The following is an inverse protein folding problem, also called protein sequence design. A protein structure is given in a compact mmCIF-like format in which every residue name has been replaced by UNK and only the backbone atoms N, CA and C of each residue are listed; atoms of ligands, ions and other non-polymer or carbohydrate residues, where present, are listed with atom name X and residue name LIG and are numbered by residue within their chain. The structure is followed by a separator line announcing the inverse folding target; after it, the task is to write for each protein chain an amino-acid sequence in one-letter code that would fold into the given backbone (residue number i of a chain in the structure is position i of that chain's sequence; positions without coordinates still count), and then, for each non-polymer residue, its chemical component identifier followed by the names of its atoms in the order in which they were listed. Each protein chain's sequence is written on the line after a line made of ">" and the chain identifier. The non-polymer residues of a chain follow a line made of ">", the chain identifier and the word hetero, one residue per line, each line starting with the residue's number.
data_IF_919579997260
#
_entry.id   IF_919579997260
#
_cell.length_a   1.000
_cell.length_b   1.000
_cell.length_c   1.000
_cell.angle_alpha   90.00
_cell.angle_beta   90.00
_cell.angle_gamma   90.00
#
_symmetry.space_group_name_H-M   'P 1'
#
loop_
_entity.id
_entity.type
_entity.pdbx_description
1 polymer ?
#
# COMPACT_ATOMS: atom_id res chain seq x y z
N UNK A 1 -8.93 -41.15 -8.08
CA UNK A 1 -8.36 -40.05 -8.95
C UNK A 1 -7.88 -39.28 -8.26
N UNK A 2 -6.65 -38.93 -8.31
CA UNK A 2 -5.80 -38.10 -7.21
C UNK A 2 -6.36 -36.64 -7.33
N UNK A 3 -6.84 -36.12 -6.73
CA UNK A 3 -8.00 -34.20 -6.84
C UNK A 3 -6.24 -33.41 -7.17
N UNK A 4 -6.19 -32.85 -8.35
CA UNK A 4 -5.13 -31.73 -8.30
C UNK A 4 -4.51 -30.86 -7.30
N UNK A 5 -5.41 -30.51 -6.47
CA UNK A 5 -5.53 -29.85 -5.28
C UNK A 5 -4.80 -30.06 -3.98
N UNK A 6 -4.47 -31.79 -4.02
CA UNK A 6 -3.34 -32.52 -3.79
C UNK A 6 -2.59 -32.44 -3.31
N UNK A 7 -1.84 -31.90 -4.55
CA UNK A 7 -0.26 -31.22 -5.09
C UNK A 7 -0.19 -30.25 -4.11
N UNK A 8 -0.83 -29.41 -4.11
CA UNK A 8 -1.01 -27.92 -3.90
C UNK A 8 -0.69 -28.63 -1.98
N UNK A 9 -1.87 -28.86 -1.44
CA UNK A 9 -2.13 -29.03 -0.29
C UNK A 9 -0.72 -29.74 0.26
N UNK A 10 0.34 -30.69 0.00
CA UNK A 10 1.08 -31.83 0.45
C UNK A 10 1.96 -30.45 0.43
N UNK A 11 2.16 -30.09 -0.91
CA UNK A 11 3.71 -28.53 -0.79
C UNK A 11 3.08 -27.74 0.39
N UNK A 12 2.06 -27.22 0.72
CA UNK A 12 1.79 -26.02 1.53
C UNK A 12 2.55 -27.09 2.86
N UNK A 13 1.74 -28.07 3.26
CA UNK A 13 2.04 -28.53 4.67
C UNK A 13 3.21 -28.58 4.81
N UNK A 14 4.00 -29.26 3.82
CA UNK A 14 5.12 -29.26 3.94
C UNK A 14 6.10 -27.98 4.06
N UNK A 15 5.85 -27.42 3.83
CA UNK A 15 6.13 -25.61 3.96
C UNK A 15 6.10 -24.81 5.48
N UNK A 16 4.50 -26.01 6.01
CA UNK A 16 4.56 -25.53 7.59
C UNK A 16 3.53 -24.42 7.46
N UNK A 17 2.39 -24.58 6.44
CA UNK A 17 1.55 -23.53 6.73
C UNK A 17 0.11 -23.77 6.93
N UNK A 18 -0.51 -23.40 7.98
CA UNK A 18 -1.94 -23.61 8.74
C UNK A 18 -2.93 -23.77 7.85
N UNK A 19 -3.40 -25.20 8.50
CA UNK A 19 -4.49 -25.85 7.90
C UNK A 19 -6.02 -24.51 7.31
N UNK A 20 -6.03 -23.84 8.10
CA UNK A 20 -7.18 -22.43 7.82
C UNK A 20 -6.47 -21.58 6.83
N UNK A 21 -5.18 -21.27 6.70
CA UNK A 21 -4.42 -20.84 5.10
C UNK A 21 -4.58 -21.70 4.01
N UNK A 22 -4.42 -23.11 4.24
CA UNK A 22 -4.65 -24.20 3.01
C UNK A 22 -5.84 -24.36 2.01
N UNK A 23 -6.88 -24.25 3.45
CA UNK A 23 -8.50 -24.28 2.92
C UNK A 23 -9.03 -23.14 2.33
N UNK A 24 -8.19 -21.73 2.86
CA UNK A 24 -8.79 -20.52 2.11
C UNK A 24 -8.11 -20.21 1.05
N UNK A 25 -6.92 -21.28 0.39
CA UNK A 25 -6.17 -21.06 -1.17
C UNK A 25 -6.96 -22.17 -1.73
N UNK A 26 -7.85 -23.23 -1.09
CA UNK A 26 -8.47 -24.33 -1.54
C UNK A 26 -9.81 -23.83 -1.89
N UNK A 27 -10.35 -22.29 -1.44
CA UNK A 27 -11.36 -22.05 -2.11
C UNK A 27 -11.39 -21.06 -3.66
N UNK A 28 -10.20 -20.29 -3.22
CA UNK A 28 -9.97 -19.86 -4.22
C UNK A 28 -9.77 -20.53 -5.70
N UNK A 29 -8.60 -21.33 -5.55
CA UNK A 29 -8.23 -22.55 -6.27
C UNK A 29 -9.38 -23.03 -7.01
N UNK A 30 -10.44 -23.65 -6.28
CA UNK A 30 -11.95 -24.10 -6.82
C UNK A 30 -12.60 -23.05 -7.85
N UNK A 31 -12.70 -21.60 -7.47
CA UNK A 31 -12.76 -20.54 -8.12
C UNK A 31 -12.34 -20.98 -9.32
N UNK A 32 -10.89 -20.78 -9.18
CA UNK A 32 -10.06 -20.73 -10.88
C UNK A 32 -9.96 -21.93 -11.45
N UNK A 33 -10.31 -22.70 -11.03
CA UNK A 33 -10.78 -24.36 -11.99
C UNK A 33 -12.29 -24.46 -12.25
N UNK A 34 -13.24 -23.33 -11.44
CA UNK A 34 -14.34 -23.35 -12.14
C UNK A 34 -14.32 -22.33 -13.16
N UNK A 35 -13.50 -21.69 -13.64
CA UNK A 35 -13.21 -20.54 -14.60
C UNK A 35 -13.56 -19.25 -14.00
N UNK A 36 -13.60 -19.05 -12.81
CA UNK A 36 -13.74 -17.81 -12.47
C UNK A 36 -12.84 -16.66 -12.83
N UNK A 37 -13.08 -15.49 -13.25
CA UNK A 37 -11.94 -14.52 -13.69
C UNK A 37 -11.51 -13.49 -12.48
N UNK A 38 -12.73 -13.19 -11.45
CA UNK A 38 -12.66 -12.57 -10.39
C UNK A 38 -12.89 -11.04 -11.06
N UNK A 39 -13.19 -11.16 -12.50
CA UNK A 39 -13.83 -8.99 -13.11
C UNK A 39 -14.86 -9.07 -12.35
N UNK A 40 -15.16 -7.68 -11.80
CA UNK A 40 -16.58 -7.38 -11.52
C UNK A 40 -16.86 -6.34 -12.97
N UNK A 41 -18.13 -6.71 -13.21
CA UNK A 41 -18.70 -5.85 -14.75
C UNK A 41 -19.00 -4.49 -13.99
N UNK A 42 -19.01 -3.60 -15.03
CA UNK A 42 -19.72 -2.31 -14.63
C UNK A 42 -21.26 -2.24 -14.46
N UNK A 43 -21.79 -3.39 -15.25
CA UNK A 43 -23.47 -3.68 -15.49
C UNK A 43 -23.62 -4.13 -13.75
N UNK A 44 -22.96 -5.03 -12.95
CA UNK A 44 -23.16 -5.26 -11.67
C UNK A 44 -22.72 -4.31 -10.66
N UNK A 45 -22.70 -2.99 -10.93
CA UNK A 45 -21.94 -1.98 -10.02
C UNK A 45 -23.00 -0.36 -9.83
N UNK A 46 -22.82 0.26 -9.37
CA UNK A 46 -23.07 1.39 -9.74
C UNK A 46 -22.03 2.15 -8.73
N UNK A 47 -22.21 3.75 -9.38
CA UNK A 47 -21.18 4.68 -8.51
C UNK A 47 -21.37 5.39 -7.09
N UNK A 48 -20.65 5.24 -6.45
CA UNK A 48 -21.08 6.12 -5.23
C UNK A 48 -21.51 7.19 -5.13
N UNK A 49 -22.68 7.68 -4.95
CA UNK A 49 -22.75 9.39 -5.06
C UNK A 49 -22.09 10.40 -3.98
N UNK A 50 -22.06 9.64 -3.13
CA UNK A 50 -21.05 10.71 -1.27
C UNK A 50 -21.08 9.53 -0.52
N UNK A 51 -19.91 10.31 0.26
CA UNK A 51 -19.76 9.32 1.63
C UNK A 51 -19.44 10.93 2.64
N UNK A 52 -19.40 10.39 3.95
CA UNK A 52 -19.00 11.43 5.19
C UNK A 52 -17.52 12.31 4.24
N UNK A 53 -17.70 13.43 4.62
CA UNK A 53 -16.41 14.36 4.56
C UNK A 53 -15.75 13.99 5.85
N UNK A 54 -14.27 14.05 6.35
CA UNK A 54 -13.81 14.28 7.31
C UNK A 54 -13.65 15.64 8.01
N UNK A 55 -13.64 16.88 6.28
CA UNK A 55 -13.47 17.99 6.76
C UNK A 55 -14.88 18.58 7.56
N UNK A 56 -16.23 18.19 7.54
CA UNK A 56 -16.84 18.24 7.76
C UNK A 56 -17.56 17.82 9.16
N UNK A 57 -16.69 17.08 9.74
CA UNK A 57 -16.70 16.18 11.56
C UNK A 57 -16.50 17.36 12.06
N UNK A 58 -17.56 17.13 13.05
CA UNK A 58 -17.41 18.21 14.36
C UNK A 58 -16.62 17.82 14.73
N UNK A 59 -15.99 19.36 16.17
CA UNK A 59 -14.97 18.85 17.07
C UNK A 59 -14.92 17.79 18.05
N UNK A 60 -16.34 17.66 18.31
CA UNK A 60 -16.31 16.78 19.80
C UNK A 60 -15.68 15.48 19.42
N UNK A 61 -15.76 15.01 18.02
CA UNK A 61 -15.23 13.72 17.84
C UNK A 61 -14.01 13.90 17.56
N UNK A 62 -13.07 14.42 17.89
CA UNK A 62 -11.77 14.06 18.39
C UNK A 62 -11.56 13.96 19.72
N UNK A 63 -11.85 14.35 21.16
CA UNK A 63 -12.25 14.22 22.14
C UNK A 63 -12.86 12.67 22.33
N UNK A 64 -13.78 11.97 21.60
CA UNK A 64 -14.39 10.80 21.13
C UNK A 64 -13.12 10.05 20.72
N UNK A 65 -12.13 10.34 19.83
CA UNK A 65 -11.34 9.50 19.60
C UNK A 65 -10.21 9.42 20.44
N UNK A 66 -9.70 10.36 21.32
CA UNK A 66 -8.72 10.55 22.28
C UNK A 66 -9.00 9.72 23.37
N UNK A 67 -10.33 9.30 23.44
CA UNK A 67 -11.03 8.65 24.99
C UNK A 67 -11.08 7.11 24.38
N UNK A 68 -10.76 6.48 22.93
CA UNK A 68 -10.75 5.25 22.84
C UNK A 68 -9.51 4.95 22.10
N UNK A 69 -8.28 6.35 21.80
CA UNK A 69 -7.21 5.65 21.31
C UNK A 69 -6.37 5.24 22.06
N UNK A 70 -6.36 4.56 23.42
CA UNK A 70 -5.49 3.61 24.15
C UNK A 70 -6.28 2.16 24.23
N UNK A 71 -7.28 1.70 22.83
CA UNK A 71 -7.99 1.00 22.66
C UNK A 71 -7.78 0.81 21.30
N UNK A 72 -6.88 1.58 20.63
CA UNK A 72 -6.40 1.64 19.19
C UNK A 72 -5.24 0.72 18.97
N UNK A 73 -4.57 -0.06 18.10
CA UNK A 73 -3.30 -0.76 17.67
C UNK A 73 -3.23 -0.05 15.66
N UNK A 74 -2.05 0.13 16.13
CA UNK A 74 -1.41 0.52 14.65
C UNK A 74 -0.77 -0.46 13.95
N UNK A 75 -1.43 -1.46 12.17
CA UNK A 75 -1.48 -2.34 11.51
C UNK A 75 -0.20 -1.75 10.61
N UNK A 76 0.97 -1.55 10.11
CA UNK A 76 1.51 -1.02 8.73
C UNK A 76 1.64 -2.13 7.99
N UNK A 77 0.75 -2.63 6.69
CA UNK A 77 1.42 -3.40 5.28
C UNK A 77 2.74 -2.84 5.05
N UNK A 78 3.94 -4.22 5.33
CA UNK A 78 4.96 -4.04 5.32
C UNK A 78 5.70 -5.24 4.19
N UNK A 79 4.55 -6.18 3.69
CA UNK A 79 5.77 -7.21 2.82
C UNK A 79 5.96 -7.02 1.33
N UNK A 80 6.12 -5.97 1.42
CA UNK A 80 6.29 -5.68 -0.24
C UNK A 80 8.14 -5.34 -0.05
N UNK A 81 8.59 -5.36 -0.89
CA UNK A 81 10.38 -5.43 -1.50
C UNK A 81 9.73 -4.03 -2.37
N UNK A 82 10.83 -3.21 -2.48
CA UNK A 82 11.06 -1.57 -2.85
C UNK A 82 11.22 -2.30 -4.32
N UNK A 83 11.31 -3.03 -5.06
CA UNK A 83 12.03 -3.53 -6.53
C UNK A 83 11.86 -3.02 -7.45
N UNK A 84 10.79 -1.97 -7.60
CA UNK A 84 10.66 -1.47 -8.32
C UNK A 84 11.36 0.10 -8.92
N UNK A 85 12.28 0.39 -7.57
CA UNK A 85 13.17 1.05 -7.36
C UNK A 85 14.06 0.76 -7.20
N UNK A 86 14.62 -0.27 -7.44
CA UNK A 86 15.85 -1.76 -7.23
C UNK A 86 16.21 -1.46 -6.17
N UNK A 87 15.63 -1.71 -4.56
CA UNK A 87 15.71 -2.12 -3.42
C UNK A 87 15.27 -3.88 -3.21
N UNK A 88 16.50 -4.41 -2.52
CA UNK A 88 16.66 -5.55 -1.70
C UNK A 88 16.22 -5.97 -0.73
N UNK A 89 15.53 -5.15 -0.32
CA UNK A 89 15.04 -4.88 1.23
C UNK A 89 13.66 -4.54 1.39
N UNK A 90 12.84 -4.67 2.54
CA UNK A 90 11.67 -3.98 2.91
C UNK A 90 11.97 -2.33 2.68
N UNK A 91 10.43 -1.83 1.93
CA UNK A 91 10.72 -0.70 1.31
C UNK A 91 10.25 0.59 2.21
N UNK A 92 10.12 -0.05 3.27
CA UNK A 92 9.51 0.83 4.62
C UNK A 92 11.29 1.11 5.58
N UNK A 93 12.00 0.38 5.18
CA UNK A 93 13.94 0.84 5.28
C UNK A 93 14.26 1.79 4.33
N UNK A 94 13.84 2.30 3.66
CA UNK A 94 14.49 3.44 2.18
C UNK A 94 14.29 4.90 3.28
N UNK A 95 15.63 5.67 3.27
CA UNK A 95 15.35 6.31 3.44
C UNK A 95 14.50 7.93 2.98
N UNK A 96 13.34 8.77 3.78
CA UNK A 96 12.81 9.61 3.06
C UNK A 96 12.89 11.01 3.38
N UNK A 97 12.93 11.01 4.95
CA UNK A 97 13.49 12.58 5.41
C UNK A 97 14.36 12.31 6.26
N UNK A 98 15.01 13.63 6.28
CA UNK A 98 16.10 13.59 7.48
C UNK A 98 16.65 12.85 8.29
N UNK A 99 17.33 11.55 7.13
CA UNK A 99 18.23 10.56 7.69
C UNK A 99 16.52 9.73 8.08
N UNK A 100 15.75 9.52 8.14
CA UNK A 100 14.36 9.17 8.94
C UNK A 100 13.98 8.13 7.31
N UNK A 101 13.86 6.72 7.68
CA UNK A 101 13.31 6.18 7.00
C UNK A 101 11.84 5.79 7.29
N UNK A 102 10.79 5.34 6.71
CA UNK A 102 9.51 5.35 6.68
C UNK A 102 9.39 4.45 7.89
N UNK A 103 9.97 3.54 8.32
CA UNK A 103 9.33 2.50 9.44
C UNK A 103 10.16 3.39 10.47
N UNK A 104 10.72 4.18 10.17
CA UNK A 104 11.33 5.22 11.18
C UNK A 104 10.36 6.20 11.88
N UNK A 105 9.95 6.84 11.39
CA UNK A 105 8.82 7.69 10.72
C UNK A 105 8.04 6.95 11.79
N UNK A 106 7.22 5.80 11.26
CA UNK A 106 6.80 4.94 11.91
C UNK A 106 6.15 4.46 13.49
N UNK A 107 7.32 4.15 13.60
CA UNK A 107 7.98 3.59 14.96
C UNK A 107 7.36 5.05 15.76
N UNK A 108 8.42 6.25 15.62
CA UNK A 108 8.61 7.30 16.34
C UNK A 108 6.48 7.98 16.44
N UNK A 109 5.93 7.78 15.26
CA UNK A 109 4.54 8.20 15.36
C UNK A 109 3.59 7.32 16.32
N UNK A 110 4.04 5.98 16.39
CA UNK A 110 3.47 4.83 17.38
C UNK A 110 3.94 5.26 18.84
N UNK A 111 4.87 5.77 19.41
CA UNK A 111 5.61 6.05 20.07
C UNK A 111 4.97 7.04 20.95
N UNK A 112 5.12 8.28 19.99
CA UNK A 112 4.12 9.17 20.41
C UNK A 112 2.69 9.33 20.93
N UNK A 113 2.25 8.54 20.33
CA UNK A 113 0.78 8.42 20.47
C UNK A 113 0.16 7.37 21.49
N UNK A 114 1.54 6.61 21.73
CA UNK A 114 1.19 5.62 22.84
C UNK A 114 0.11 4.51 22.32
N UNK A 115 0.54 4.10 20.82
CA UNK A 115 -0.51 3.23 20.23
C UNK A 115 0.56 1.65 20.05
N UNK A 116 0.31 0.79 19.82
CA UNK A 116 0.78 -0.83 19.58
C UNK A 116 1.26 -0.08 18.07
N UNK A 117 2.05 -0.81 17.74
CA UNK A 117 2.86 -0.67 15.85
C UNK A 117 2.96 -2.45 15.72
N UNK A 118 2.27 -2.92 14.92
CA UNK A 118 2.34 -3.96 14.06
C UNK A 118 2.51 -4.30 13.20
N UNK A 119 3.79 -4.71 12.40
CA UNK A 119 3.68 -5.12 10.59
C UNK A 119 3.67 -5.94 10.15
N UNK A 120 2.74 -6.32 9.08
CA UNK A 120 1.90 -7.36 8.37
C UNK A 120 3.33 -7.83 7.56
N UNK A 121 4.20 -8.32 7.79
CA UNK A 121 5.63 -8.73 6.97
C UNK A 121 5.58 -9.67 6.30
N UNK A 122 6.77 -9.68 4.79
CA UNK A 122 6.60 -10.86 4.10
C UNK A 122 7.51 -11.64 4.89
N UNK A 123 7.65 -13.07 4.25
CA UNK A 123 8.82 -13.83 4.43
C UNK A 123 10.28 -13.35 3.62
N UNK A 124 10.16 -12.14 3.00
CA UNK A 124 11.43 -11.40 2.82
C UNK A 124 11.70 -9.82 3.34
N UNK A 125 10.62 -9.73 4.14
CA UNK A 125 10.49 -8.78 4.86
C UNK A 125 11.05 -8.72 6.36
N UNK A 126 10.56 -9.79 6.96
CA UNK A 126 10.59 -9.75 8.46
C UNK A 126 11.96 -9.82 9.26
N UNK A 127 12.96 -10.15 8.85
CA UNK A 127 13.91 -10.00 9.34
C UNK A 127 14.68 -8.78 9.54
N UNK A 128 14.75 -7.99 8.40
CA UNK A 128 15.38 -6.71 8.23
C UNK A 128 14.59 -5.42 8.48
N UNK A 129 13.40 -5.69 8.31
CA UNK A 129 11.71 -4.56 9.69
C UNK A 129 12.37 -4.88 11.02
N UNK A 130 12.49 -6.26 11.31
CA UNK A 130 12.86 -6.66 12.87
C UNK A 130 13.91 -6.05 13.44
N UNK A 131 15.33 -6.27 12.84
CA UNK A 131 16.20 -5.23 13.11
C UNK A 131 16.31 -4.37 12.98
N UNK A 132 15.43 -3.68 11.61
CA UNK A 132 15.36 -1.89 12.26
C UNK A 132 14.64 -1.38 13.42
N UNK A 133 13.60 -2.18 13.94
CA UNK A 133 12.66 -1.88 15.18
C UNK A 133 13.36 -2.30 16.55
N UNK A 134 14.82 -2.61 16.94
CA UNK A 134 15.74 -3.00 17.97
C UNK A 134 15.47 -1.77 18.30
N UNK A 135 15.85 -0.48 17.89
CA UNK A 135 16.14 1.07 18.21
C UNK A 135 15.24 1.53 18.55
N UNK A 136 14.08 0.90 18.80
CA UNK A 136 13.27 1.72 18.97
C UNK A 136 12.04 0.98 20.46
N UNK A 137 13.03 0.69 21.21
CA UNK A 137 12.89 -0.06 22.70
C UNK A 137 11.33 -0.02 23.89
N UNK A 138 11.15 1.11 23.41
CA UNK A 138 9.70 2.20 23.73
C UNK A 138 8.24 1.43 23.40
N UNK A 139 8.87 0.80 22.38
CA UNK A 139 7.68 -0.04 21.32
C UNK A 139 7.05 -0.77 21.80
N UNK A 140 5.85 -0.87 22.42
CA UNK A 140 4.89 -1.92 23.21
C UNK A 140 5.54 -3.14 23.22
N UNK A 141 5.82 -3.61 24.13
CA UNK A 141 6.40 -5.13 24.25
C UNK A 141 5.45 -5.91 24.81
N UNK A 142 4.35 -5.84 25.26
CA UNK A 142 3.52 -6.87 25.56
C UNK A 142 2.74 -7.61 24.35
N UNK A 143 2.89 -6.82 23.08
CA UNK A 143 1.93 -7.56 21.82
C UNK A 143 3.36 -7.95 20.81
N UNK A 144 2.67 -8.71 20.00
CA UNK A 144 4.45 -8.98 19.06
C UNK A 144 4.62 -7.67 17.60
N UNK A 145 5.00 -7.44 17.61
CA UNK A 145 5.32 -6.13 16.56
C UNK A 145 5.18 -6.74 15.38
N UNK A 146 5.85 -7.64 15.02
CA UNK A 146 5.15 -8.46 13.41
C UNK A 146 4.12 -9.93 13.47
N UNK A 147 3.98 -9.77 12.32
CA UNK A 147 3.29 -11.26 12.02
C UNK A 147 3.19 -11.71 10.53
N UNK A 148 3.29 -12.62 10.23
CA UNK A 148 3.88 -12.85 8.70
C UNK A 148 2.96 -13.28 8.21
N UNK A 149 2.71 -12.62 7.00
CA UNK A 149 1.79 -12.97 5.96
C UNK A 149 2.22 -14.40 4.94
N UNK A 150 0.81 -15.09 4.84
CA UNK A 150 1.17 -16.31 4.07
C UNK A 150 2.19 -16.31 2.64
N UNK A 151 2.18 -17.41 2.44
CA UNK A 151 2.87 -17.92 0.77
C UNK A 151 2.36 -18.90 0.02
N UNK A 152 2.07 -18.89 -1.38
CA UNK A 152 1.09 -19.92 -1.50
C UNK A 152 2.46 -20.38 -3.02
N UNK A 153 1.48 -21.85 -3.27
CA UNK A 153 2.14 -21.91 -4.92
C UNK A 153 1.42 -21.41 -6.01
N UNK A 154 2.68 -20.51 -6.81
CA UNK A 154 1.45 -20.49 -8.28
C UNK A 154 1.22 -21.33 -9.36
N UNK A 155 0.30 -21.23 -9.71
CA UNK A 155 -0.62 -21.85 -10.20
C UNK A 155 -0.47 -22.15 -11.86
N UNK A 156 0.40 -23.18 -12.64
CA UNK A 156 0.48 -23.74 -13.80
C UNK A 156 -0.53 -22.69 -14.90
N UNK A 157 -0.67 -22.24 -15.78
CA UNK A 157 -2.04 -21.74 -16.52
C UNK A 157 -2.33 -22.92 -17.66
N UNK A 158 -1.19 -23.85 -17.90
CA UNK A 158 -1.95 -25.35 -18.77
C UNK A 158 -2.61 -26.23 -18.17
N UNK A 159 -2.03 -26.48 -17.02
CA UNK A 159 -2.88 -27.78 -16.00
C UNK A 159 -3.67 -27.34 -14.88
N UNK A 160 -2.91 -26.22 -14.62
CA UNK A 160 -3.80 -25.76 -13.47
C UNK A 160 -3.64 -26.35 -11.48
N UNK A 161 -1.66 -27.18 -12.21
CA UNK A 161 -1.00 -27.79 -11.15
C UNK A 161 -0.21 -26.44 -10.66
N UNK A 162 0.60 -27.10 -9.36
CA UNK A 162 2.00 -25.85 -8.96
C UNK A 162 2.77 -26.29 -10.03
N UNK A 163 3.31 -24.77 -9.68
CA UNK A 163 4.69 -24.34 -10.81
C UNK A 163 5.87 -24.72 -10.35
N UNK A 164 6.75 -25.60 -11.12
CA UNK A 164 8.29 -25.72 -10.96
C UNK A 164 9.03 -24.75 -11.49
N UNK A 165 10.50 -24.50 -10.62
CA UNK A 165 11.24 -23.94 -11.59
C UNK A 165 12.75 -24.19 -10.43
N UNK A 166 13.40 -25.43 -10.98
CA UNK A 166 14.21 -25.82 -10.15
C UNK A 166 15.77 -24.80 -10.29
N UNK A 167 15.68 -23.89 -11.40
CA UNK A 167 16.60 -22.84 -11.26
C UNK A 167 16.64 -21.96 -9.58
N UNK A 168 15.43 -21.86 -9.54
CA UNK A 168 15.26 -21.34 -8.16
C UNK A 168 13.94 -21.78 -7.74
N UNK A 169 13.60 -22.64 -6.72
CA UNK A 169 12.50 -22.97 -6.20
C UNK A 169 11.60 -21.58 -5.34
N UNK A 170 12.26 -20.95 -4.81
CA UNK A 170 12.01 -20.13 -4.14
C UNK A 170 10.76 -18.76 -4.99
N UNK A 171 11.12 -18.91 -6.52
CA UNK A 171 9.79 -18.12 -7.28
C UNK A 171 8.87 -19.50 -7.80
N UNK A 172 8.56 -20.37 -7.37
CA UNK A 172 7.47 -21.58 -7.38
C UNK A 172 6.14 -20.80 -6.47
N UNK A 173 7.09 -20.05 -5.57
CA UNK A 173 6.07 -19.51 -4.36
C UNK A 173 5.44 -17.47 -4.86
N UNK A 174 4.34 -17.49 -4.08
CA UNK A 174 4.25 -15.52 -4.00
C UNK A 174 3.25 -15.55 -2.79
N UNK A 175 3.24 -14.15 -2.50
CA UNK A 175 2.07 -13.75 -1.37
C UNK A 175 0.64 -13.65 -1.94
N UNK A 176 0.14 -14.13 -0.85
CA UNK A 176 -1.48 -14.54 -1.62
C UNK A 176 -2.25 -12.69 -1.95
N UNK A 177 -1.82 -11.69 -2.22
CA UNK A 177 -2.39 -10.33 -1.60
C UNK A 177 -1.92 -9.40 -0.44
N UNK A 178 -2.50 -8.69 -0.15
CA UNK A 178 -2.60 -7.94 1.26
C UNK A 178 -3.91 -8.40 1.56
N UNK A 179 -5.00 -8.54 1.25
CA UNK A 179 -5.96 -9.25 1.60
C UNK A 179 -5.68 -10.54 2.97
N UNK A 180 -4.87 -11.27 2.54
CA UNK A 180 -4.11 -12.35 3.95
C UNK A 180 -3.99 -11.72 5.06
N UNK A 181 -3.97 -10.61 5.45
CA UNK A 181 -4.28 -9.94 6.98
C UNK A 181 -5.22 -10.21 7.62
N UNK A 182 -6.43 -10.63 7.24
CA UNK A 182 -6.98 -11.80 8.01
C UNK A 182 -7.05 -12.89 8.44
N UNK A 183 -6.84 -13.53 7.60
CA UNK A 183 -6.31 -14.73 7.74
C UNK A 183 -4.88 -14.85 8.51
N UNK A 184 -3.87 -14.13 8.15
CA UNK A 184 -2.47 -14.18 8.90
C UNK A 184 -3.03 -13.59 10.51
N UNK A 185 -4.31 -12.85 10.58
CA UNK A 185 -4.22 -11.98 11.93
C UNK A 185 -4.80 -13.32 12.70
N UNK A 186 -6.06 -13.81 12.41
CA UNK A 186 -5.95 -15.60 12.83
C UNK A 186 -4.95 -16.32 13.17
N UNK A 187 -4.23 -16.90 12.22
CA UNK A 187 -3.36 -17.79 12.30
C UNK A 187 -1.98 -17.69 13.46
N UNK A 188 -1.85 -16.30 13.20
CA UNK A 188 -0.42 -16.31 14.03
C UNK A 188 -0.90 -15.78 15.44
N UNK A 189 -2.29 -15.62 15.54
CA UNK A 189 -2.97 -15.20 17.15
C UNK A 189 -2.85 -14.12 17.31
N UNK A 190 -2.37 -13.26 16.45
CA UNK A 190 -2.11 -11.80 16.81
C UNK A 190 -3.59 -10.76 17.12
N UNK A 191 -4.59 -11.42 16.57
CA UNK A 191 -6.28 -10.64 16.82
C UNK A 191 -6.41 -11.49 18.09
N UNK A 192 -6.11 -12.83 18.41
CA UNK A 192 -6.92 -13.13 19.96
C UNK A 192 -6.17 -12.19 20.86
N UNK A 193 -5.03 -11.74 20.71
CA UNK A 193 -3.49 -11.56 21.60
C UNK A 193 -4.02 -10.11 21.84
N UNK A 194 -4.57 -9.27 20.44
CA UNK A 194 -5.33 -7.97 20.64
C UNK A 194 -6.22 -8.06 21.03
N UNK A 195 -7.27 -9.03 21.59
CA UNK A 195 -8.21 -8.68 22.05
C UNK A 195 -8.67 -9.07 23.67
N UNK A 196 -7.65 -10.19 23.82
CA UNK A 196 -7.51 -10.17 25.37
C UNK A 196 -6.89 -9.36 26.13
N UNK A 197 -5.98 -8.11 25.29
CA UNK A 197 -5.42 -7.35 26.08
C UNK A 197 -6.34 -5.75 25.96
N UNK A 198 -7.44 -6.13 25.46
CA UNK A 198 -8.34 -5.30 25.45
C UNK A 198 -8.46 -4.12 24.47
N UNK A 199 -7.91 -4.11 23.10
CA UNK A 199 -8.06 -3.54 22.44
C UNK A 199 -8.84 -3.64 21.53
N UNK A 200 -9.75 -2.74 20.64
CA UNK A 200 -11.42 -2.57 20.22
C UNK A 200 -10.71 -2.42 18.62
N UNK A 201 -10.13 -1.55 18.15
CA UNK A 201 -9.73 -0.79 17.23
C UNK A 201 -8.56 -1.18 16.63
N UNK A 202 -8.23 -1.17 15.41
CA UNK A 202 -7.05 -0.96 14.52
C UNK A 202 -7.12 0.06 13.07
N UNK A 203 -6.19 0.47 13.53
CA UNK A 203 -5.87 1.38 11.72
C UNK A 203 -4.87 0.71 11.33
N UNK A 204 -4.87 0.25 10.15
CA UNK A 204 -4.28 -0.71 8.87
C UNK A 204 -3.98 0.67 7.73
N UNK A 205 -2.81 0.42 7.60
CA UNK A 205 -2.36 0.89 6.23
C UNK A 205 -1.13 0.53 5.53
N UNK A 206 -0.69 0.81 4.58
CA UNK A 206 0.74 1.09 3.49
C UNK A 206 1.32 1.74 4.58
N UNK A 207 2.73 0.92 4.25
CA UNK A 207 4.13 1.43 5.17
C UNK A 207 4.85 2.48 4.27
N UNK A 208 4.35 2.28 3.14
CA UNK A 208 5.02 3.64 2.09
C UNK A 208 3.96 4.93 1.70
N UNK A 209 3.18 4.88 2.79
CA UNK A 209 1.78 5.92 2.31
C UNK A 209 2.20 6.73 3.93
N UNK A 210 3.17 7.68 3.52
CA UNK A 210 3.52 8.71 4.19
C UNK A 210 2.26 9.84 5.09
N UNK A 211 1.31 9.55 4.34
CA UNK A 211 0.26 10.24 5.13
C UNK A 211 -0.80 9.98 5.61
N UNK A 212 -0.10 8.25 6.17
CA UNK A 212 -1.50 7.37 6.78
C UNK A 212 -1.22 7.20 8.35
N UNK A 213 -1.68 7.92 9.03
CA UNK A 213 -1.47 8.49 10.68
C UNK A 213 -3.09 8.26 11.00
N UNK A 214 -2.77 8.21 12.23
CA UNK A 214 -4.05 8.04 12.98
C UNK A 214 -5.20 9.49 13.68
N UNK A 215 -6.18 9.59 12.71
CA UNK A 215 -6.75 10.57 13.12
C UNK A 215 -7.80 10.83 13.76
N UNK A 216 -7.57 11.73 14.97
CA UNK A 216 -8.68 11.29 16.27
C UNK A 216 -10.18 11.91 15.73
N UNK A 217 -10.41 12.69 14.97
CA UNK A 217 -11.87 12.75 14.65
C UNK A 217 -12.60 11.68 13.62
N UNK A 218 -11.17 11.03 12.67
CA UNK A 218 -11.54 10.04 12.26
C UNK A 218 -12.16 8.42 13.35
N UNK A 219 -11.17 8.54 14.29
CA UNK A 219 -11.28 7.00 15.07
C UNK A 219 -12.46 7.42 15.85
N UNK A 220 -12.86 8.98 15.89
CA UNK A 220 -14.01 9.14 17.07
C UNK A 220 -15.31 8.86 16.10
N UNK A 221 -15.63 9.66 15.08
CA UNK A 221 -16.12 8.92 13.95
C UNK A 221 -16.55 7.44 14.04
N UNK A 222 -15.67 6.71 13.82
CA UNK A 222 -15.38 5.30 13.48
C UNK A 222 -16.19 4.71 14.84
N UNK A 223 -15.58 5.21 15.91
CA UNK A 223 -16.29 4.41 17.29
C UNK A 223 -17.77 4.77 17.57
N UNK A 224 -17.89 5.94 17.60
CA UNK A 224 -19.42 6.96 17.81
C UNK A 224 -20.20 6.01 16.72
N UNK A 225 -20.53 5.85 15.42
CA UNK A 225 -21.60 5.28 14.58
C UNK A 225 -21.15 3.26 14.86
N UNK A 226 -20.24 3.06 15.61
CA UNK A 226 -19.65 2.03 15.64
C UNK A 226 -20.00 1.00 14.21
N UNK A 227 -18.81 1.78 13.64
CA UNK A 227 -18.94 1.26 11.81
C UNK A 227 -17.92 -0.24 12.04
N UNK A 228 -18.61 -1.35 11.43
CA UNK A 228 -17.53 -2.85 11.65
C UNK A 228 -16.34 -2.94 11.14
N UNK A 229 -16.18 -2.13 9.50
CA UNK A 229 -15.16 -1.44 8.65
C UNK A 229 -15.08 -0.38 8.20
N UNK A 230 -14.12 0.58 7.95
CA UNK A 230 -14.40 2.01 7.30
C UNK A 230 -13.15 2.01 6.44
N UNK A 231 -13.11 2.55 5.52
CA UNK A 231 -11.81 2.78 4.14
C UNK A 231 -12.15 4.06 4.24
N UNK A 232 -10.70 4.88 4.23
CA UNK A 232 -10.62 6.38 4.09
C UNK A 232 -10.36 6.07 2.18
N UNK A 233 -11.03 7.06 1.34
CA UNK A 233 -11.40 7.40 0.15
C UNK A 233 -11.04 9.15 0.06
N UNK A 234 -10.01 9.09 -1.00
CA UNK A 234 -9.56 10.04 -1.63
C UNK A 234 -10.11 10.56 -2.59
N UNK A 235 -10.07 11.90 -3.21
CA UNK A 235 -10.79 12.43 -4.91
C UNK A 235 -9.93 11.39 -5.71
N UNK A 236 -10.25 11.02 -6.71
CA UNK A 236 -9.44 10.57 -7.55
C UNK A 236 -9.04 11.35 -8.62
N UNK A 237 -7.70 11.17 -8.91
CA UNK A 237 -7.04 12.43 -10.01
C UNK A 237 -6.80 11.67 -11.29
N UNK A 238 -6.20 12.11 -12.30
CA UNK A 238 -5.91 11.29 -13.64
C UNK A 238 -4.56 10.51 -13.46
N UNK A 239 -3.61 10.89 -12.03
CA UNK A 239 -2.67 9.91 -11.78
C UNK A 239 -3.04 8.57 -11.34
N UNK A 240 -4.49 8.65 -10.98
CA UNK A 240 -4.72 7.55 -10.16
C UNK A 240 -5.90 6.40 -10.98
N UNK A 241 -4.40 5.75 -12.00
CA UNK A 241 -5.17 5.13 -13.22
C UNK A 241 -4.92 3.47 -12.80
N UNK A 242 -4.10 3.14 -11.72
CA UNK A 242 -4.38 2.04 -11.03
C UNK A 242 -4.26 1.67 -9.90
N UNK A 243 -5.18 0.88 -9.00
CA UNK A 243 -5.61 0.30 -7.50
C UNK A 243 -7.26 0.18 -8.42
N UNK A 244 -7.56 0.94 -6.88
CA UNK A 244 -8.90 0.23 -6.62
C UNK A 244 -9.98 1.39 -6.63
N UNK A 245 -10.91 1.50 -6.79
CA UNK A 245 -12.11 2.61 -6.84
C UNK A 245 -13.15 1.82 -5.94
N UNK A 246 -13.81 3.02 -5.08
CA UNK A 246 -14.87 2.53 -4.59
C UNK A 246 -16.08 2.11 -5.45
N UNK A 247 -16.98 1.36 -4.95
CA UNK A 247 -18.67 1.22 -6.04
C UNK A 247 -19.75 0.54 -4.95
N UNK A 248 -20.68 0.60 -5.30
CA UNK A 248 -22.21 -0.16 -4.75
C UNK A 248 -22.38 -1.25 -5.69
N UNK A 249 -22.84 -2.51 -4.89
CA UNK A 249 -23.50 -3.37 -5.39
C UNK A 249 -25.28 -2.91 -5.47
N UNK A 250 -26.01 -3.63 -6.31
CA UNK A 250 -27.43 -3.21 -6.66
C UNK A 250 -27.75 -3.39 -5.02
N UNK A 251 -27.57 -4.13 -4.17
CA UNK A 251 -28.02 -4.30 -2.93
C UNK A 251 -27.89 -3.06 -1.89
N UNK A 252 -26.76 -2.15 -2.31
CA UNK A 252 -26.49 -1.31 -1.61
C UNK A 252 -25.09 -1.73 -0.86
N UNK A 253 -24.85 -2.82 -0.77
CA UNK A 253 -23.31 -3.16 -0.36
C UNK A 253 -22.49 -2.30 -1.10
N UNK A 254 -21.61 -1.38 0.14
CA UNK A 254 -20.21 -1.25 -0.95
C UNK A 254 -19.02 -2.53 -1.16
N UNK A 255 -18.40 -1.91 -2.10
CA UNK A 255 -17.50 -2.99 -3.02
C UNK A 255 -15.87 -2.17 -3.57
N UNK A 256 -15.01 -3.00 -3.35
CA UNK A 256 -14.07 -2.06 -3.77
C UNK A 256 -13.48 -2.87 -5.62
N UNK A 257 -13.36 -2.46 -6.74
CA UNK A 257 -12.72 -2.45 -7.99
C UNK A 257 -12.05 -2.20 -8.02
N UNK A 258 -10.90 -3.00 -7.75
CA UNK A 258 -9.36 -2.85 -8.35
C UNK A 258 -9.54 -3.03 -9.64
N UNK A 259 -8.27 -2.52 -10.30
CA UNK A 259 -7.77 -2.26 -12.24
C UNK A 259 -7.74 -3.85 -12.78
N UNK A 260 -6.70 -4.56 -12.14
CA UNK A 260 -6.78 -6.22 -12.25
C UNK A 260 -8.60 -7.16 -12.22
N UNK A 261 -9.09 -6.40 -11.79
CA UNK A 261 -10.97 -6.76 -11.55
C UNK A 261 -12.04 -6.10 -12.89
N UNK A 262 -11.17 -5.44 -13.43
CA UNK A 262 -12.10 -4.38 -14.35
C UNK A 262 -12.29 -5.55 -15.70
N UNK A 263 -12.94 -5.73 -16.26
CA UNK A 263 -13.20 -6.53 -17.55
C UNK A 263 -12.38 -5.25 -18.78
N UNK A 264 -11.96 -6.12 -19.92
CA UNK A 264 -11.34 -5.10 -20.74
C UNK A 264 -12.29 -3.87 -21.74
N UNK A 265 -13.24 -4.44 -21.65
CA UNK A 265 -14.23 -3.90 -21.80
C UNK A 265 -14.77 -2.61 -21.09
N UNK A 266 -14.42 -2.60 -19.92
CA UNK A 266 -15.09 -1.74 -19.32
C UNK A 266 -14.05 -0.56 -18.90
N UNK A 267 -13.06 -0.82 -19.41
CA UNK A 267 -11.92 -0.02 -18.74
C UNK A 267 -11.65 1.54 -19.00
N UNK A 268 -12.18 1.60 -20.13
CA UNK A 268 -13.10 3.29 -20.06
C UNK A 268 -13.42 4.01 -18.96
N UNK A 269 -14.67 3.15 -19.07
CA UNK A 269 -15.87 3.33 -17.97
C UNK A 269 -15.13 3.39 -16.40
N UNK A 270 -13.64 2.35 -16.07
CA UNK A 270 -13.23 2.56 -15.01
C UNK A 270 -12.06 3.47 -14.61
N UNK A 271 -11.92 4.50 -15.95
CA UNK A 271 -11.01 5.24 -16.02
C UNK A 271 -11.67 6.21 -15.97
N UNK A 272 -12.88 6.83 -15.91
CA UNK A 272 -14.03 7.62 -15.76
C UNK A 272 -13.99 8.29 -14.40
N UNK A 273 -12.82 9.12 -14.28
CA UNK A 273 -12.63 9.67 -12.57
C UNK A 273 -14.41 10.55 -11.74
N UNK A 274 -14.88 11.09 -13.47
CA UNK A 274 -16.13 12.26 -13.02
C UNK A 274 -17.46 10.86 -12.08
N UNK A 275 -17.01 10.02 -12.58
CA UNK A 275 -18.20 8.61 -12.51
C UNK A 275 -17.53 8.03 -11.36
N UNK A 276 -16.76 7.33 -11.23
CA UNK A 276 -15.76 6.41 -10.27
C UNK A 276 -14.59 7.22 -9.39
N UNK A 277 -15.63 8.28 -8.49
CA UNK A 277 -14.77 9.31 -8.24
C UNK A 277 -13.65 9.10 -6.84
N UNK A 278 -14.28 8.18 -6.00
CA UNK A 278 -13.31 7.88 -4.63
C UNK A 278 -12.51 6.62 -5.17
N UNK A 279 -11.33 7.05 -4.83
CA UNK A 279 -10.25 6.47 -4.47
C UNK A 279 -9.81 5.60 -3.59
N UNK A 280 -9.18 4.06 -3.59
CA UNK A 280 -9.08 3.75 -2.16
C UNK A 280 -7.61 4.11 -1.70
N UNK A 281 -7.74 4.44 -0.59
CA UNK A 281 -6.13 5.01 -0.31
C UNK A 281 -5.68 3.92 0.57
N UNK A 282 -5.95 2.76 0.85
CA UNK A 282 -5.90 1.90 1.91
C UNK A 282 -5.58 1.81 2.97
N UNK A 283 -6.34 2.89 3.60
CA UNK A 283 -6.14 3.25 4.83
C UNK A 283 -7.31 3.07 5.66
N UNK A 284 -7.51 1.94 6.15
CA UNK A 284 -8.47 1.50 6.03
C UNK A 284 -8.59 0.99 8.24
N UNK A 285 -9.94 1.18 8.54
CA UNK A 285 -10.20 0.79 10.25
C UNK A 285 -10.84 -0.44 10.49
N UNK A 286 -10.98 -0.94 11.47
CA UNK A 286 -11.18 -2.25 12.28
C UNK A 286 -11.79 -2.38 13.35
N UNK A 287 -12.76 -2.75 13.99
CA UNK A 287 -13.69 -2.93 14.89
C UNK A 287 -13.16 -4.80 15.17
N UNK A 288 -11.93 -4.77 15.41
CA UNK A 288 -11.53 -5.93 16.11
C UNK A 288 -12.17 -7.46 16.64
N UNK A 289 -13.24 -6.85 17.33
CA UNK A 289 -14.42 -7.63 17.90
C UNK A 289 -15.19 -8.12 16.77
N UNK A 290 -15.63 -7.36 16.37
CA UNK A 290 -16.54 -7.90 14.42
C UNK A 290 -15.97 -8.58 14.10
N UNK A 291 -14.53 -8.12 13.25
CA UNK A 291 -13.83 -8.84 12.44
C UNK A 291 -13.83 -9.92 13.11
N UNK A 292 -13.35 -10.57 14.24
CA UNK A 292 -13.17 -11.52 14.97
C UNK A 292 -14.82 -12.78 14.93
N UNK A 293 -15.55 -12.40 15.23
CA UNK A 293 -16.96 -12.90 15.14
C UNK A 293 -16.92 -12.97 13.78
N UNK A 294 -16.67 -12.15 13.08
CA UNK A 294 -16.96 -12.46 11.15
C UNK A 294 -16.20 -13.75 10.81
N UNK A 295 -14.92 -13.58 11.46
CA UNK A 295 -14.38 -15.01 10.78
C UNK A 295 -14.81 -15.88 11.18
N UNK A 296 -14.66 -15.71 13.02
CA UNK A 296 -15.50 -17.32 13.23
C UNK A 296 -16.74 -17.57 12.56
N UNK A 297 -17.73 -16.77 12.51
CA UNK A 297 -18.55 -17.42 11.75
C UNK A 297 -18.76 -17.98 10.23
N UNK A 298 -17.84 -17.48 9.90
CA UNK A 298 -17.42 -18.60 7.85
C UNK A 298 -16.26 -18.87 8.06
N UNK A 299 -16.35 -19.78 9.68
CA UNK A 299 -15.42 -20.62 9.32
C UNK A 299 -13.49 -20.65 8.96
N UNK A 300 -13.05 -19.04 9.59
CA UNK A 300 -12.10 -18.28 9.44
C UNK A 300 -11.98 -18.12 7.77
N UNK A 301 -12.95 -17.64 7.43
CA UNK A 301 -12.87 -17.53 5.57
C UNK A 301 -13.73 -16.28 5.69
N UNK A 302 -13.26 -15.07 4.75
CA UNK A 302 -13.88 -14.10 4.85
C UNK A 302 -14.45 -13.99 3.86
N UNK A 303 -14.17 -14.98 2.22
CA UNK A 303 -14.84 -14.97 1.30
C UNK A 303 -14.63 -13.61 0.39
N UNK A 304 -13.04 -13.22 0.43
CA UNK A 304 -12.74 -11.94 -0.44
C UNK A 304 -12.99 -12.19 -1.96
N UNK A 305 -13.02 -11.30 -2.33
CA UNK A 305 -13.13 -11.40 -4.24
C UNK A 305 -11.93 -11.87 -4.34
N UNK A 306 -11.59 -12.64 -5.16
CA UNK A 306 -10.77 -13.48 -6.02
C UNK A 306 -9.94 -12.13 -6.94
N UNK A 307 -8.77 -12.42 -6.69
CA UNK A 307 -7.86 -11.55 -7.83
C UNK A 307 -7.24 -12.90 -9.01
N UNK A 308 -6.78 -13.02 -10.42
CA UNK A 308 -6.37 -13.80 -10.97
C UNK A 308 -5.42 -13.29 -11.53
N UNK A 309 -4.13 -12.61 -11.36
CA UNK A 309 -3.00 -12.36 -11.73
C UNK A 309 -2.32 -13.12 -12.54
N UNK A 310 -2.22 -12.81 -13.69
CA UNK A 310 -1.45 -14.00 -15.06
C UNK A 310 0.27 -12.97 -14.98
N UNK A 311 1.09 -14.22 -14.64
CA UNK A 311 2.34 -13.67 -14.89
C UNK A 311 3.07 -14.88 -15.43
N UNK A 312 4.77 -14.81 -15.39
CA UNK A 312 5.50 -16.21 -15.48
C UNK A 312 6.13 -16.34 -14.17
N UNK A 313 6.95 -17.74 -14.23
CA UNK A 313 7.06 -17.71 -12.61
C UNK A 313 7.77 -17.06 -12.83
N UNK A 314 9.50 -16.93 -13.31
CA UNK A 314 10.57 -16.07 -13.10
C UNK A 314 9.79 -14.70 -14.31
N UNK A 315 9.61 -13.33 -12.93
CA UNK A 315 8.95 -12.23 -13.67
C UNK A 315 10.14 -11.43 -14.35
N UNK A 316 11.46 -12.08 -14.14
CA UNK A 316 12.52 -11.69 -15.12
C UNK A 316 12.55 -12.27 -16.53
N UNK A 317 11.96 -13.41 -16.69
CA UNK A 317 12.31 -14.19 -18.05
C UNK A 317 10.59 -14.43 -18.37
N UNK A 318 10.58 -13.61 -20.01
CA UNK A 318 9.25 -13.21 -20.07
C UNK A 318 8.89 -14.92 -20.75
N UNK A 319 9.92 -15.57 -21.60
CA UNK A 319 9.31 -17.08 -21.58
C UNK A 319 9.62 -18.04 -20.26
N UNK A 320 9.57 -17.91 -19.33
CA UNK A 320 9.28 -19.03 -18.62
C UNK A 320 8.12 -19.33 -18.20
N UNK A 321 7.59 -20.48 -17.27
CA UNK A 321 6.33 -20.83 -17.56
C UNK A 321 5.25 -20.07 -17.10
N UNK A 322 4.13 -19.79 -17.84
CA UNK A 322 2.97 -19.04 -17.55
C UNK A 322 2.45 -19.40 -16.30
N UNK A 323 1.79 -18.79 -15.18
CA UNK A 323 0.98 -19.24 -14.34
C UNK A 323 0.31 -17.75 -13.50
N UNK A 324 -0.73 -18.77 -13.04
CA UNK A 324 -1.57 -17.31 -12.38
C UNK A 324 -0.72 -17.38 -10.61
N UNK A 325 -1.10 -16.24 -10.20
CA UNK A 325 -0.87 -15.97 -8.81
C UNK A 325 -2.39 -15.25 -8.14
N UNK A 326 -2.99 -16.05 -7.38
CA UNK A 326 -4.26 -15.59 -6.20
C UNK A 326 -4.15 -14.74 -5.78
N UNK A 327 -4.47 -13.91 -5.57
CA UNK A 327 -4.90 -12.58 -4.42
C UNK A 327 -5.69 -11.98 -4.43
N UNK A 328 -5.54 -11.37 -3.01
CA UNK A 328 -7.05 -11.07 -2.32
C UNK A 328 -6.95 -9.41 -1.92
N UNK A 329 -7.28 -8.70 -2.30
CA UNK A 329 -7.58 -6.98 -1.44
C UNK A 329 -7.50 -6.90 0.05
N UNK A 330 -6.92 -5.76 0.30
CA UNK A 330 -7.63 -5.71 1.76
C UNK A 330 -9.09 -5.19 1.74
N UNK A 331 -8.96 -3.90 1.10
CA UNK A 331 -9.99 -3.15 1.00
C UNK A 331 -11.16 -3.99 0.18
N UNK A 332 -11.08 -5.10 -0.34
CA UNK A 332 -12.23 -5.59 -0.60
C UNK A 332 -13.56 -6.45 0.30
N UNK A 333 -12.42 -6.08 1.52
CA UNK A 333 -13.51 -6.73 2.72
C UNK A 333 -14.41 -5.34 3.04
N UNK A 334 -14.47 -4.59 2.92
CA UNK A 334 -15.74 -3.66 3.04
C UNK A 334 -17.04 -4.17 2.31
N UNK A 335 -17.16 -4.98 1.47
CA UNK A 335 -18.38 -5.74 0.81
C UNK A 335 -18.05 -7.22 1.76
N UNK A 336 -17.32 -7.59 2.74
CA UNK A 336 -17.81 -8.84 3.80
C UNK A 336 -19.09 -8.22 5.17
N UNK A 337 -18.84 -6.73 5.28
CA UNK A 337 -19.20 -6.00 6.96
C UNK A 337 -20.50 -5.49 6.46
N UNK A 338 -21.24 -5.86 6.57
CA UNK A 338 -22.20 -5.29 6.73
C UNK A 338 -22.67 -3.77 7.91
N UNK A 339 -23.05 -3.15 7.12
CA UNK A 339 -22.44 -1.64 7.75
C UNK A 339 -21.37 -1.05 7.65
N UNK A 340 -21.01 -1.50 6.46
CA UNK A 340 -19.22 -1.12 6.39
C UNK A 340 -19.40 0.17 5.93
N UNK A 341 -18.49 1.31 6.03
CA UNK A 341 -18.36 3.15 5.75
C UNK A 341 -17.29 2.75 5.05
N UNK A 342 -17.57 4.32 3.54
CA UNK A 342 -16.48 4.53 3.56
C UNK A 342 -16.47 5.85 3.95
N UNK A 343 -15.56 6.81 3.75
CA UNK A 343 -15.16 8.24 4.23
C UNK A 343 -14.53 9.04 3.51
N UNK A 344 -14.36 10.43 2.87
CA UNK A 344 -13.88 11.00 2.10
C UNK A 344 -13.00 11.47 2.54
N UNK A 345 -11.68 11.79 2.35
CA UNK A 345 -10.20 12.45 3.22
C UNK A 345 -9.64 13.22 2.50
N UNK A 346 -8.82 14.31 3.01
CA UNK A 346 -8.11 14.93 2.38
C UNK A 346 -6.70 14.40 1.28
N UNK A 347 -6.43 14.79 0.25
CA UNK A 347 -5.27 13.75 -0.28
C UNK A 347 -3.96 13.55 0.50
N UNK A 348 -3.73 15.04 1.45
CA UNK A 348 -2.53 14.41 2.17
C UNK A 348 -2.34 13.24 3.26
N UNK A 349 -3.61 12.60 3.73
CA UNK A 349 -3.87 11.54 3.43
C UNK A 349 -3.56 10.33 3.01
N UNK A 350 -3.19 10.62 1.81
CA UNK A 350 -2.74 9.46 0.54
C UNK A 350 -1.53 9.61 -0.40
N UNK A 351 -0.10 9.77 0.39
CA UNK A 351 1.07 10.54 0.09
C UNK A 351 1.86 9.02 0.05
N UNK A 352 1.57 8.18 -0.92
CA UNK A 352 2.13 7.24 -1.48
C UNK A 352 3.61 7.56 -2.27
N UNK A 353 4.92 6.81 -1.79
CA UNK A 353 6.00 7.24 -2.30
C UNK A 353 6.15 5.66 -3.51
N UNK A 354 5.70 5.64 -4.49
CA UNK A 354 5.76 4.52 -5.16
C UNK A 354 6.91 4.76 -6.61
N UNK A 355 7.91 5.55 -6.64
CA UNK A 355 8.44 5.84 -7.64
C UNK A 355 9.78 7.29 -6.65
N UNK A 356 10.70 6.66 -7.94
CA UNK A 356 11.57 7.65 -7.38
C UNK A 356 11.40 9.04 -7.45
N UNK A 357 10.58 9.94 -8.70
CA UNK A 357 9.79 10.93 -8.85
C UNK A 357 9.39 11.28 -7.47
N UNK A 358 8.70 10.41 -6.89
CA UNK A 358 7.63 10.77 -5.11
C UNK A 358 8.86 10.77 -4.13
N UNK A 359 9.77 10.10 -4.31
CA UNK A 359 10.85 9.91 -3.72
C UNK A 359 11.74 11.56 -3.34
N UNK A 360 11.80 11.78 -4.50
CA UNK A 360 12.99 13.30 -4.79
C UNK A 360 11.96 14.45 -4.14
N UNK A 361 10.81 14.48 -4.65
CA UNK A 361 10.00 15.20 -4.01
C UNK A 361 9.52 15.51 -2.18
N UNK A 362 9.43 14.32 -1.75
CA UNK A 362 9.23 14.12 -0.26
C UNK A 362 10.67 14.71 0.30
N UNK A 363 11.86 14.37 -0.44
CA UNK A 363 13.49 14.70 0.34
C UNK A 363 13.60 16.15 0.26
N UNK A 364 13.04 16.37 -0.91
CA UNK A 364 13.27 18.07 -0.95
C UNK A 364 12.60 19.05 0.05
N UNK A 365 12.77 20.38 0.30
CA UNK A 365 12.00 20.93 1.18
C UNK A 365 10.69 21.16 0.80
N UNK A 366 10.36 20.56 -0.37
CA UNK A 366 8.54 20.72 -1.02
C UNK A 366 7.60 20.47 0.30
N UNK A 367 8.85 19.39 1.39
CA UNK A 367 8.02 18.58 2.44
C UNK A 367 8.87 19.02 3.83
N UNK A 368 7.76 18.87 4.67
CA UNK A 368 8.61 19.41 6.23
C UNK A 368 8.03 18.05 6.68
N UNK A 369 9.41 17.59 8.08
CA UNK A 369 8.85 16.77 9.07
C UNK A 369 8.45 17.39 10.05
N UNK A 370 7.54 17.09 10.69
CA UNK A 370 6.42 17.95 11.93
C UNK A 370 7.41 17.17 13.34
N UNK A 371 7.08 18.30 13.97
CA UNK A 371 7.07 17.38 15.63
C UNK A 371 6.70 16.25 16.27
N UNK A 372 5.66 15.98 15.50
CA UNK A 372 4.48 14.55 15.69
C UNK A 372 5.35 13.58 14.42
N UNK A 373 6.19 13.78 13.66
CA UNK A 373 7.07 12.86 12.44
C UNK A 373 5.72 12.96 11.57
N UNK A 374 4.96 13.59 11.31
CA UNK A 374 4.43 13.55 9.72
C UNK A 374 5.18 14.33 8.67
N UNK A 375 4.96 13.41 7.66
CA UNK A 375 5.51 14.14 5.94
C UNK A 375 4.20 15.06 5.83
N UNK A 376 4.35 15.76 5.62
CA UNK A 376 3.67 17.09 5.03
C UNK A 376 4.35 18.24 4.05
N UNK A 377 3.47 18.61 3.09
CA UNK A 377 3.35 20.05 2.43
C UNK A 377 3.98 21.03 3.06
N UNK A 378 5.14 22.01 2.58
CA UNK A 378 5.67 22.99 3.34
C UNK A 378 5.22 24.04 2.84
N UNK A 379 4.64 24.99 3.93
CA UNK A 379 3.76 26.35 3.48
C UNK A 379 2.84 26.26 3.07
N UNK A 380 2.35 26.80 1.98
CA UNK A 380 1.43 26.99 1.30
C UNK A 380 1.06 26.05 -0.17
N UNK A 381 2.19 25.16 0.07
CA UNK A 381 2.04 23.95 -0.84
C UNK A 381 0.90 22.75 -0.86
N UNK A 382 0.15 23.30 0.72
CA UNK A 382 -1.06 22.51 0.88
C UNK A 382 -1.93 22.30 -0.17
N UNK A 383 -1.73 23.60 -1.06
CA UNK A 383 -2.75 24.02 -1.76
C UNK A 383 -2.31 24.05 -3.59
N UNK A 384 -0.96 23.57 -3.66
CA UNK A 384 -0.60 23.52 -4.82
C UNK A 384 0.63 22.15 -5.03
N UNK A 385 0.25 21.64 -6.02
CA UNK A 385 0.77 20.18 -6.65
C UNK A 385 1.86 20.70 -7.20
N UNK A 386 3.28 19.67 -6.80
CA UNK A 386 4.27 19.84 -7.35
C UNK A 386 4.45 18.54 -8.22
N UNK A 387 4.51 18.68 -9.70
CA UNK A 387 4.88 17.85 -10.76
C UNK A 387 6.47 17.64 -10.68
N UNK A 388 7.06 16.64 -10.44
CA UNK A 388 8.30 15.97 -10.80
C UNK A 388 8.30 14.69 -11.85
N UNK A 389 9.04 14.66 -12.69
CA UNK A 389 9.18 14.01 -13.96
C UNK A 389 10.64 13.58 -13.95
N UNK A 390 11.14 12.63 -13.74
CA UNK A 390 12.46 12.06 -14.11
C UNK A 390 12.42 11.40 -15.31
N UNK A 391 13.37 11.06 -15.88
CA UNK A 391 14.08 9.99 -16.80
C UNK A 391 14.08 8.66 -16.59
N UNK A 392 13.74 7.78 -16.85
CA UNK A 392 13.59 6.73 -16.14
C UNK A 392 14.60 5.44 -16.83
N UNK A 393 15.31 6.23 -17.53
CA UNK A 393 16.53 5.79 -17.79
C UNK A 393 17.67 5.69 -17.02
N UNK A 394 17.80 7.02 -16.84
CA UNK A 394 19.14 7.42 -15.26
C UNK A 394 18.44 7.43 -13.86
N UNK A 395 17.31 7.80 -13.89
CA UNK A 395 16.57 8.01 -12.23
C UNK A 395 15.72 7.19 -11.58
N UNK A 396 15.50 5.56 -12.51
CA UNK A 396 14.52 5.01 -12.21
C UNK A 396 14.56 4.13 -10.71
N UNK A 397 16.17 4.01 -10.26
CA UNK A 397 16.41 3.14 -9.19
C UNK A 397 17.24 4.19 -8.25
N UNK A 398 17.36 3.49 -6.99
CA UNK A 398 17.06 4.45 -5.76
C UNK A 398 18.96 4.90 -5.83
N UNK A 399 19.81 3.80 -6.50
CA UNK A 399 21.06 4.21 -6.33
C UNK A 399 21.69 5.07 -7.10
N UNK A 400 20.81 4.48 -8.55
CA UNK A 400 20.62 5.84 -9.68
C UNK A 400 20.58 7.48 -9.37
N UNK A 401 19.32 7.54 -8.71
CA UNK A 401 18.83 8.82 -8.47
C UNK A 401 20.33 9.59 -7.21
N UNK A 402 20.51 8.69 -6.16
CA UNK A 402 21.97 9.30 -5.35
C UNK A 402 22.42 9.35 -6.14
N UNK A 403 23.25 8.84 -6.57
CA UNK A 403 24.81 8.92 -7.68
C UNK A 403 24.32 10.36 -8.83
N UNK A 404 23.20 10.54 -9.03
CA UNK A 404 22.81 11.79 -9.54
C UNK A 404 22.64 13.12 -8.76
N UNK A 405 22.13 12.97 -7.48
CA UNK A 405 21.75 13.75 -6.67
C UNK A 405 22.86 13.42 -5.54
N UNK A 406 23.80 13.65 -5.54
CA UNK A 406 25.13 13.15 -4.18
C UNK A 406 25.18 14.07 -3.15
N UNK A 407 24.33 15.29 -3.12
CA UNK A 407 23.87 16.15 -2.02
C UNK A 407 23.41 16.12 -1.44
N UNK A 408 22.01 15.62 -2.02
CA UNK A 408 20.25 15.85 -1.89
C UNK A 408 19.84 16.08 -2.75
N UNK A 409 18.30 16.01 -2.31
CA UNK A 409 17.03 16.73 -3.44
C UNK A 409 17.49 18.12 -3.72
N UNK A 410 17.41 19.04 -4.65
CA UNK A 410 17.21 20.36 -4.74
C UNK A 410 16.27 20.80 -3.96
N UNK A 411 16.53 22.30 -3.58
CA UNK A 411 14.94 23.03 -3.29
C UNK A 411 14.02 23.13 -3.88
N UNK A 412 12.88 22.56 -3.90
CA UNK A 412 11.89 22.05 -4.84
C UNK A 412 10.34 23.08 -4.13
N UNK A 413 10.63 23.86 -2.79
CA UNK A 413 9.58 24.68 -1.93
C UNK A 413 9.03 25.91 -2.89
N UNK A 414 9.69 26.37 -3.78
CA UNK A 414 9.46 27.55 -4.94
C UNK A 414 9.24 26.42 -6.52
N UNK A 415 9.20 25.22 -6.72
CA UNK A 415 8.71 24.85 -8.09
C UNK A 415 7.30 23.97 -8.05
N UNK A 416 7.22 24.79 -9.21
CA UNK A 416 5.55 24.31 -10.02
C UNK A 416 5.76 22.62 -10.38
N UNK A 417 6.69 22.13 -11.34
CA UNK A 417 7.30 21.60 -12.25
C UNK A 417 8.37 21.60 -12.28
N UNK A 418 9.04 19.96 -12.06
CA UNK A 418 10.98 19.91 -12.22
C UNK A 418 10.63 18.44 -13.07
N UNK A 419 11.37 19.23 -14.41
CA UNK A 419 11.11 17.89 -15.43
C UNK A 419 12.35 17.75 -15.87
N UNK A 420 13.19 16.58 -16.14
CA UNK A 420 14.66 15.99 -15.72
C UNK A 420 14.37 15.16 -17.42
N UNK A 421 15.07 15.26 -18.61
CA UNK A 421 15.27 14.42 -20.16
C UNK A 421 16.53 14.28 -20.08
N UNK A 422 17.35 13.19 -20.21
CA UNK A 422 18.70 12.83 -20.09
C UNK A 422 19.47 13.38 -19.13
N UNK A 423 20.97 12.63 -19.28
CA UNK A 423 21.56 12.30 -18.06
C UNK A 423 22.28 13.42 -17.24
N UNK A 424 21.82 14.18 -16.22
CA UNK A 424 22.43 14.96 -15.13
C UNK A 424 22.98 14.83 -13.89
N UNK A 425 23.80 15.44 -13.48
CA UNK A 425 24.49 15.40 -12.09
C UNK A 425 24.11 16.66 -11.38
N UNK A 426 23.93 17.10 -10.13
CA UNK A 426 23.44 17.60 -9.96
C UNK A 426 24.73 18.15 -8.30
N UNK A 427 25.00 19.32 -8.49
CA UNK A 427 26.06 19.94 -7.21
C UNK A 427 25.28 20.21 -6.12
N UNK A 428 25.59 20.87 -5.04
CA UNK A 428 25.47 21.28 -3.55
C UNK A 428 24.14 22.48 -3.93
N UNK A 429 23.30 22.84 -3.44
CA UNK A 429 22.75 24.11 -3.28
C UNK A 429 21.98 24.52 -3.80
N UNK A 430 21.26 23.51 -4.94
CA UNK A 430 20.47 23.76 -6.04
C UNK A 430 18.90 23.86 -5.67
N UNK A 431 18.65 25.24 -6.39
CA UNK A 431 17.06 26.00 -6.19
C UNK A 431 16.30 25.83 -7.41
N UNK A 432 15.12 25.29 -7.22
CA UNK A 432 14.11 24.95 -8.63
C UNK A 432 13.31 26.30 -8.22
N UNK A 433 12.90 27.24 -9.29
CA UNK A 433 11.86 28.24 -9.07
C UNK A 433 10.86 28.00 -10.36
N UNK A 434 9.59 27.88 -10.24
CA UNK A 434 8.43 28.02 -11.55
C UNK A 434 8.53 26.78 -11.71
N UNK A 435 8.27 26.69 -13.16
CA UNK A 435 8.68 25.43 -13.97
C UNK A 435 10.02 25.47 -14.30
N UNK A 436 10.47 24.21 -14.27
CA UNK A 436 11.82 23.66 -14.34
C UNK A 436 12.04 22.39 -15.64
N UNK A 437 12.33 22.47 -16.72
CA UNK A 437 12.70 21.28 -17.87
C UNK A 437 13.89 22.00 -18.21
N UNK A 438 14.91 20.21 -18.10
CA UNK A 438 16.17 20.01 -18.75
C UNK A 438 15.98 18.99 -19.37
N UNK A 439 16.98 19.39 -20.58
CA UNK A 439 16.51 18.34 -21.74
C UNK A 439 18.15 18.19 -21.99
N UNK A 440 18.78 17.12 -21.73
CA UNK A 440 20.28 16.83 -22.17
C UNK A 440 19.87 15.70 -23.65
N UNK A 441 20.68 15.91 -24.61
CA UNK A 441 20.47 15.18 -25.97
C UNK A 441 21.59 14.58 -26.02
N UNK A 442 22.88 14.79 -25.93
CA UNK A 442 24.30 14.66 -25.59
C UNK A 442 24.21 13.12 -25.34
N UNK A 443 25.46 12.30 -25.84
CA UNK A 443 25.66 11.17 -24.76
C UNK A 443 26.66 11.29 -23.21
N UNK A 444 27.18 12.91 -23.21
CA UNK A 444 27.82 12.59 -21.75
C UNK A 444 26.40 13.20 -20.70
N UNK A 445 27.16 12.75 -19.26
CA UNK A 445 26.50 13.70 -18.22
C UNK A 445 26.83 14.93 -18.33
N UNK A 446 25.34 15.65 -18.11
CA UNK A 446 26.02 16.74 -18.02
C UNK A 446 26.00 17.29 -16.55
N UNK A 447 27.09 18.41 -15.96
CA UNK A 447 26.95 18.33 -14.19
C UNK A 447 26.24 19.70 -13.95
N UNK A 448 25.14 19.94 -13.22
CA UNK A 448 24.45 21.49 -12.70
C UNK A 448 26.01 21.49 -11.57
N UNK A 449 26.05 22.95 -11.59
CA UNK A 449 26.93 23.20 -10.61
C UNK A 449 26.89 23.85 -9.09
N UNK A 450 27.51 23.84 -8.26
CA UNK A 450 26.87 23.86 -6.87
C UNK A 450 26.28 25.68 -6.94
N UNK A 451 25.03 25.59 -5.86
CA UNK A 451 24.01 26.79 -6.32
C UNK A 451 23.69 27.36 -6.96
N UNK A 452 23.47 26.47 -8.49
CA UNK A 452 22.73 26.81 -9.45
C UNK A 452 21.30 27.25 -8.69
N UNK A 453 20.51 28.27 -9.49
CA UNK A 453 19.08 28.28 -10.23
C UNK A 453 18.82 28.37 -10.74
N UNK A 454 17.92 27.51 -11.26
CA UNK A 454 16.97 26.56 -12.29
C UNK A 454 15.85 27.33 -12.21
N UNK A 455 15.40 27.99 -13.44
CA UNK A 455 13.89 28.58 -13.89
C UNK A 455 14.00 28.16 -15.51
N UNK A 456 12.65 27.74 -15.91
CA UNK A 456 12.55 27.58 -17.15
C UNK A 456 13.15 26.73 -17.93
N UNK A 457 13.19 26.51 -19.23
CA UNK A 457 13.81 25.78 -19.85
C UNK A 457 15.56 25.57 -20.54
N UNK A 458 15.84 24.45 -19.89
CA UNK A 458 17.07 24.50 -20.08
C UNK A 458 17.73 23.23 -21.20
N UNK A 459 18.02 23.49 -22.40
CA UNK A 459 18.56 22.50 -23.46
C UNK A 459 19.79 22.45 -23.62
N UNK A 460 20.19 21.15 -23.72
CA UNK A 460 22.03 21.08 -24.07
C UNK A 460 21.85 19.96 -24.94
N UNK A 461 22.53 20.38 -26.64
CA UNK A 461 22.45 19.82 -27.59
C UNK A 461 23.90 19.29 -27.88
#
# INVERSE_FOLDING_TARGET
>A
MISRFSFFKTRMEAAGLPSIFIETFAYYYEQLVAGETGYIPEAAILPVAQVPNVVQFPDYLVEMGRAVLPKTAVIKLNGGLGTSMGLKQAKSLLPVKEGYSFLDIIALQAQLSNVPLLLMNSFSTEADSMAALQKYSELHQELPQSFVQHKEPKVRKDNFLPAEWANNPSLEWCPPGHGDIYTALITSGTLPALLEKGYEYAFASNSDNLGAVIDLAILGYFAENRVPFMMEVADRTEMDKKGGHLAQRLDGQLILRESSQTPPEDTAVYQDITRHKYFNTNNLWFHLPTLYQQMRANNNHLALPMIRNSKTVDPRDPASTAVYQLETAIGSAIAAFRGAQAIRVPRSRFAPVKTTNDLLAVRSDAYTLTDDFRVVPTGDRRFRQLNVQLDGRFYKYVNDLDARFPHGSPSLKRCNSFEVEGDFCFGKDIVCQGDVCLRNETNAQIEIPDGTVLSGNHHCV
#
